data_IF_202992610706
#
_entry.id   IF_202992610706
#
_cell.length_a   1.000
_cell.length_b   1.000
_cell.length_c   1.000
_cell.angle_alpha   90.00
_cell.angle_beta   90.00
_cell.angle_gamma   90.00
#
_symmetry.space_group_name_H-M   'P 1'
#
loop_
_entity.id
_entity.type
_entity.pdbx_description
1 polymer ?
#
# COMPACT_ATOMS: atom_id res chain seq x y z
N UNK A 1 12.96 -21.15 3.86
CA UNK A 1 12.19 -21.43 4.67
C UNK A 1 12.31 -23.81 5.02
N UNK A 2 11.55 -24.49 4.05
CA UNK A 2 11.38 -26.18 4.91
C UNK A 2 12.47 -26.55 4.74
N UNK A 3 13.64 -26.40 3.92
CA UNK A 3 14.78 -26.99 3.29
C UNK A 3 16.30 -25.78 3.95
N UNK A 4 16.11 -25.08 4.56
CA UNK A 4 17.29 -24.08 5.11
C UNK A 4 18.28 -23.77 4.28
N UNK A 5 18.06 -23.74 2.66
CA UNK A 5 19.15 -23.18 1.96
C UNK A 5 19.37 -21.94 1.75
N UNK A 6 19.20 -21.09 2.53
CA UNK A 6 19.89 -19.79 2.97
C UNK A 6 20.13 -19.21 1.31
N UNK A 7 19.33 -18.77 1.01
CA UNK A 7 19.30 -18.38 -0.64
C UNK A 7 18.59 -16.70 -0.47
N UNK A 8 18.91 -15.85 -1.72
CA UNK A 8 18.40 -14.69 -1.54
C UNK A 8 17.55 -14.26 -2.43
N UNK A 9 16.28 -13.43 -2.33
CA UNK A 9 15.34 -12.93 -2.63
C UNK A 9 15.14 -11.83 -2.79
N UNK A 10 14.00 -11.32 -3.49
CA UNK A 10 13.38 -9.76 -3.13
C UNK A 10 12.22 -10.31 -3.26
N UNK A 11 11.96 -9.95 -1.52
CA UNK A 11 10.54 -10.09 -1.20
C UNK A 11 10.02 -8.66 -0.54
N UNK A 12 8.64 -8.82 -0.27
CA UNK A 12 7.72 -7.77 0.94
C UNK A 12 8.22 -8.26 2.39
N UNK A 13 8.27 -7.36 2.68
CA UNK A 13 8.42 -7.62 3.82
C UNK A 13 7.98 -6.42 4.83
N UNK A 14 7.66 -6.06 6.51
CA UNK A 14 7.08 -4.85 6.87
C UNK A 14 8.67 -4.73 6.86
N UNK A 15 8.67 -2.83 6.93
CA UNK A 15 9.95 -1.64 6.73
C UNK A 15 10.57 -1.82 7.41
N UNK A 16 10.70 -1.64 9.50
CA UNK A 16 10.97 -2.28 10.49
C UNK A 16 12.55 -1.07 10.39
N UNK A 17 12.01 -0.13 9.40
CA UNK A 17 13.23 0.90 9.77
C UNK A 17 14.32 0.97 8.38
N UNK A 18 14.17 -0.34 7.55
CA UNK A 18 15.06 -0.36 6.61
C UNK A 18 15.01 1.08 5.00
N UNK A 19 13.72 1.35 5.39
CA UNK A 19 13.76 2.62 4.55
C UNK A 19 13.41 3.55 5.61
N UNK A 20 14.16 4.54 6.09
CA UNK A 20 14.18 5.90 6.88
C UNK A 20 12.82 6.06 6.65
N UNK A 21 12.38 6.49 5.02
CA UNK A 21 11.08 7.53 5.12
C UNK A 21 10.18 7.10 4.74
N UNK A 22 9.67 5.74 5.15
CA UNK A 22 8.67 4.78 4.97
C UNK A 22 8.62 4.21 6.32
N UNK A 23 6.91 4.47 6.82
CA UNK A 23 6.76 4.09 8.22
C UNK A 23 7.21 2.65 8.27
N UNK A 24 7.20 2.05 9.50
CA UNK A 24 7.72 1.04 10.14
C UNK A 24 6.92 0.08 10.00
N UNK A 25 6.13 -0.02 10.12
CA UNK A 25 4.77 -1.40 9.48
C UNK A 25 4.35 -1.50 8.45
N UNK A 26 4.76 -0.34 7.48
CA UNK A 26 4.50 -0.35 6.11
C UNK A 26 4.91 -1.79 5.12
N UNK A 27 4.40 -2.36 4.20
CA UNK A 27 5.32 -3.34 3.42
C UNK A 27 6.26 -2.47 2.98
N UNK A 28 7.61 -3.65 2.29
CA UNK A 28 8.65 -3.01 1.65
C UNK A 28 9.17 -3.73 0.73
N UNK A 29 9.56 -3.99 -0.25
CA UNK A 29 9.91 -4.60 -1.39
C UNK A 29 11.89 -4.66 -0.93
N UNK A 30 12.39 -5.82 -0.69
CA UNK A 30 13.67 -5.73 -0.40
C UNK A 30 14.56 -6.99 -0.47
N UNK A 31 15.99 -7.03 -0.74
CA UNK A 31 16.50 -7.97 -1.62
C UNK A 31 16.92 -8.99 0.01
N UNK A 32 16.70 -10.09 0.37
CA UNK A 32 16.74 -10.46 2.05
C UNK A 32 17.36 -11.92 1.61
N UNK A 33 17.97 -12.34 2.45
CA UNK A 33 18.77 -13.54 3.02
C UNK A 33 17.57 -14.31 3.43
N UNK A 34 17.10 -15.46 3.15
CA UNK A 34 15.66 -16.37 3.41
C UNK A 34 16.44 -17.41 3.92
N UNK A 35 16.43 -17.81 4.92
CA UNK A 35 16.74 -19.20 5.84
C UNK A 35 15.54 -19.85 6.37
N UNK A 36 15.62 -20.55 7.14
CA UNK A 36 14.51 -20.98 7.72
C UNK A 36 13.53 -19.95 9.01
N UNK A 37 14.59 -19.00 9.05
CA UNK A 37 13.45 -18.36 10.53
C UNK A 37 12.77 -16.69 9.86
N UNK A 38 13.27 -16.90 8.55
CA UNK A 38 12.48 -16.00 7.64
C UNK A 38 12.93 -15.62 6.52
N UNK A 39 12.78 -13.87 6.12
CA UNK A 39 13.66 -13.05 5.11
C UNK A 39 13.92 -11.92 6.12
N UNK A 40 15.27 -11.88 6.22
CA UNK A 40 16.46 -10.95 6.43
C UNK A 40 16.86 -10.01 5.64
N UNK A 41 16.67 -8.61 5.86
CA UNK A 41 16.74 -7.54 4.75
C UNK A 41 18.35 -7.60 4.70
N UNK A 42 19.16 -7.63 3.74
CA UNK A 42 19.94 -6.87 3.46
C UNK A 42 20.43 -5.27 3.83
N UNK A 43 21.04 -4.87 4.34
CA UNK A 43 21.51 -3.68 4.53
C UNK A 43 21.67 -2.99 2.96
N UNK A 44 21.00 -1.95 2.73
CA UNK A 44 20.28 -1.09 1.74
C UNK A 44 21.12 0.07 1.90
N UNK A 45 21.75 1.21 1.42
CA UNK A 45 22.00 2.24 1.35
C UNK A 45 20.95 3.11 1.42
N UNK A 46 20.85 4.68 2.13
CA UNK A 46 19.59 5.36 2.37
C UNK A 46 19.47 5.15 0.77
N UNK A 47 18.17 5.99 0.48
CA UNK A 47 17.74 6.06 -0.58
C UNK A 47 17.53 7.92 -1.05
N UNK A 48 18.15 8.27 -2.26
CA UNK A 48 18.48 9.37 -2.75
C UNK A 48 17.20 10.29 -2.32
N UNK A 49 17.61 11.59 -1.80
CA UNK A 49 16.26 12.60 -1.70
C UNK A 49 15.26 12.69 -2.72
N UNK A 50 15.66 12.29 -3.98
CA UNK A 50 15.09 12.65 -5.42
C UNK A 50 13.60 11.90 -5.43
N UNK A 51 13.82 10.77 -4.97
CA UNK A 51 12.60 9.90 -5.18
C UNK A 51 11.34 9.79 -3.98
N UNK A 52 11.80 10.19 -2.46
CA UNK A 52 11.68 9.70 -1.31
C UNK A 52 9.73 10.57 -1.32
N UNK A 53 9.76 12.00 -2.00
CA UNK A 53 8.36 12.36 -1.98
C UNK A 53 7.74 11.35 -2.66
N UNK A 54 8.02 11.55 -3.45
CA UNK A 54 7.12 10.04 -4.53
C UNK A 54 6.58 8.28 -3.83
N UNK A 55 7.85 8.05 -3.24
CA UNK A 55 7.78 7.08 -2.55
C UNK A 55 6.69 7.21 -1.18
N UNK A 56 6.77 8.33 -0.94
CA UNK A 56 5.79 8.54 0.80
C UNK A 56 4.34 9.18 0.21
N UNK A 57 4.00 9.18 -1.18
CA UNK A 57 2.84 9.48 -1.68
C UNK A 57 2.53 7.86 -2.15
N UNK A 58 2.96 7.54 -2.59
CA UNK A 58 2.79 5.57 -3.04
C UNK A 58 2.07 5.19 -1.97
N UNK A 59 3.18 5.24 -0.84
CA UNK A 59 2.95 4.71 0.35
C UNK A 59 1.62 4.91 1.22
N UNK A 60 1.86 6.41 1.16
CA UNK A 60 0.07 6.91 1.39
C UNK A 60 -1.31 6.27 0.88
N UNK A 61 -1.00 6.32 -0.57
CA UNK A 61 -2.31 5.85 -1.42
C UNK A 61 -2.70 4.39 -0.84
N UNK A 62 -1.05 3.73 -0.77
CA UNK A 62 -1.52 1.95 -0.77
C UNK A 62 -2.12 1.87 0.86
N UNK A 63 -1.60 2.61 2.03
CA UNK A 63 -2.05 2.68 3.29
C UNK A 63 -3.83 2.92 3.34
N UNK A 64 -4.15 4.10 2.61
CA UNK A 64 -5.79 4.73 2.34
C UNK A 64 -6.48 4.13 1.99
N UNK A 65 -5.86 2.94 0.87
CA UNK A 65 -6.56 2.31 0.23
C UNK A 65 -6.80 0.84 0.92
N UNK A 66 -6.05 0.26 2.20
CA UNK A 66 -6.25 -0.63 3.08
C UNK A 66 -6.98 -0.10 4.06
N UNK A 67 -6.96 1.08 4.50
CA UNK A 67 -7.91 1.66 5.49
C UNK A 67 -8.96 1.51 4.85
N UNK A 68 -9.21 2.24 3.24
CA UNK A 68 -10.35 1.79 3.04
C UNK A 68 -11.25 0.46 2.56
N UNK A 69 -10.55 -0.59 2.45
CA UNK A 69 -10.89 -1.63 2.02
C UNK A 69 -11.17 -2.38 3.08
N UNK A 70 -10.52 -2.50 4.49
CA UNK A 70 -11.01 -3.53 5.32
C UNK A 70 -12.03 -2.11 6.28
N UNK A 71 -11.99 -1.03 6.52
CA UNK A 71 -13.44 -0.29 7.03
C UNK A 71 -14.64 -0.27 6.25
N UNK A 72 -14.21 0.29 4.81
CA UNK A 72 -15.99 0.83 4.12
C UNK A 72 -15.35 1.95 3.96
N UNK A 73 -14.28 2.92 4.71
CA UNK A 73 -14.40 4.72 4.76
C UNK A 73 -13.92 4.71 3.20
N UNK A 74 -14.98 5.53 2.84
CA UNK A 74 -15.21 6.17 1.59
C UNK A 74 -14.73 7.28 1.06
N UNK A 75 -14.12 8.22 2.53
CA UNK A 75 -13.47 9.82 2.58
C UNK A 75 -11.75 9.02 2.42
N UNK A 76 -11.17 7.96 3.04
CA UNK A 76 -9.99 7.53 3.16
C UNK A 76 -10.18 6.94 1.48
N UNK A 77 -10.67 5.98 0.89
CA UNK A 77 -10.95 5.89 -0.42
C UNK A 77 -10.74 6.90 -1.24
N UNK A 78 -11.36 7.89 -0.98
CA UNK A 78 -11.09 8.91 -2.12
C UNK A 78 -10.17 9.84 -1.93
N UNK A 79 -9.28 10.01 -0.52
CA UNK A 79 -8.12 10.88 -0.52
C UNK A 79 -7.31 10.12 -1.30
N UNK A 80 -7.37 8.46 -1.25
CA UNK A 80 -6.49 7.67 -1.96
C UNK A 80 -6.02 7.90 -3.29
N UNK A 81 -7.38 7.82 -4.06
CA UNK A 81 -7.53 8.55 -5.42
C UNK A 81 -7.23 9.85 -5.92
N UNK A 82 -7.31 10.75 -4.28
CA UNK A 82 -6.86 12.34 -5.00
C UNK A 82 -5.37 12.29 -5.00
N UNK A 83 -4.66 11.84 -4.43
CA UNK A 83 -3.01 12.30 -3.61
C UNK A 83 -2.02 10.90 -4.78
N UNK A 84 -2.96 10.19 -5.82
CA UNK A 84 -2.43 9.13 -6.50
C UNK A 84 -1.88 9.92 -7.57
N UNK A 85 -0.71 10.40 -8.04
CA UNK A 85 0.38 11.11 -9.15
C UNK A 85 -0.81 11.26 -10.61
N UNK A 86 -1.28 9.45 -10.96
CA UNK A 86 -1.69 9.61 -11.94
C UNK A 86 -3.34 9.41 -12.19
N UNK A 87 -4.02 10.34 -11.09
CA UNK A 87 -5.16 10.57 -10.99
C UNK A 87 -5.57 11.57 -10.78
N UNK A 88 -6.00 12.40 -11.66
CA UNK A 88 -6.63 14.13 -11.84
C UNK A 88 -7.73 13.96 -10.39
N UNK A 89 -7.45 15.20 -9.62
CA UNK A 89 -8.41 15.03 -8.65
C UNK A 89 -9.94 15.85 -9.16
N UNK A 90 -10.17 16.50 -10.01
CA UNK A 90 -11.35 16.74 -10.69
C UNK A 90 -12.14 15.14 -11.11
N UNK A 91 -11.75 14.25 -11.11
CA UNK A 91 -12.69 13.14 -11.61
C UNK A 91 -12.59 12.47 -10.21
N UNK A 92 -12.04 12.21 -9.21
CA UNK A 92 -11.75 11.30 -7.61
C UNK A 92 -12.86 10.75 -7.71
N UNK A 93 -13.79 11.50 -7.18
CA UNK A 93 -15.10 11.18 -6.59
C UNK A 93 -15.99 10.33 -7.26
N UNK A 94 -16.49 10.85 -8.97
CA UNK A 94 -17.36 10.13 -9.96
C UNK A 94 -16.75 8.67 -10.21
N UNK A 95 -14.86 8.85 -9.96
CA UNK A 95 -14.49 7.49 -10.57
C UNK A 95 -14.24 6.60 -9.07
N UNK A 96 -14.18 7.16 -7.91
CA UNK A 96 -14.79 6.33 -6.59
C UNK A 96 -16.17 5.50 -7.38
N UNK A 97 -17.04 6.26 -7.00
CA UNK A 97 -18.08 6.14 -7.21
C UNK A 97 -18.89 4.91 -8.00
N UNK A 98 -17.92 5.08 -9.43
CA UNK A 98 -18.38 3.84 -10.18
C UNK A 98 -17.21 2.48 -9.61
N UNK A 99 -16.36 2.89 -9.10
CA UNK A 99 -15.37 1.54 -8.68
C UNK A 99 -16.35 1.04 -7.53
N UNK A 100 -16.92 1.66 -7.04
CA UNK A 100 -17.72 0.72 -5.39
C UNK A 100 -18.73 0.62 -6.49
N UNK A 101 -19.72 1.01 -7.06
CA UNK A 101 -20.64 0.98 -7.51
C UNK A 101 -20.71 -0.91 -8.49
N UNK A 102 -19.61 -0.88 -9.55
CA UNK A 102 -18.81 -2.21 -9.87
C UNK A 102 -18.68 -2.93 -9.31
N UNK A 103 -17.79 -2.73 -8.29
CA UNK A 103 -17.70 -4.18 -7.18
C UNK A 103 -17.98 -4.55 -6.21
N UNK A 104 -19.70 -3.71 -5.77
CA UNK A 104 -20.05 -3.68 -4.76
C UNK A 104 -20.33 -5.33 -4.11
N UNK A 105 -20.48 -6.47 -4.85
CA UNK A 105 -20.32 -7.67 -4.34
C UNK A 105 -18.99 -7.94 -4.12
N UNK A 106 -17.90 -7.64 -4.36
CA UNK A 106 -16.53 -7.88 -3.76
C UNK A 106 -16.53 -6.81 -2.50
N UNK A 107 -17.28 -5.52 -2.46
CA UNK A 107 -16.85 -4.79 -1.55
C UNK A 107 -17.55 -4.57 -0.40
N UNK A 108 -18.35 -5.43 -0.03
CA UNK A 108 -19.82 -5.69 1.26
C UNK A 108 -19.26 -4.24 2.29
N UNK A 109 -18.63 -3.90 2.64
CA UNK A 109 -18.31 -3.08 3.59
C UNK A 109 -18.81 -1.71 3.13
N UNK A 110 -18.27 -1.29 1.90
CA UNK A 110 -19.29 0.00 1.02
C UNK A 110 -20.83 0.43 0.96
N UNK A 111 -21.51 -0.88 0.95
CA UNK A 111 -23.40 -1.07 1.28
C UNK A 111 -23.59 -0.02 1.53
N UNK A 112 -23.23 0.83 3.19
CA UNK A 112 -23.92 1.97 2.93
C UNK A 112 -23.88 3.12 2.35
N UNK A 113 -22.76 3.09 1.64
CA UNK A 113 -22.04 4.35 1.26
C UNK A 113 -23.17 4.30 0.18
N UNK A 114 -24.02 3.26 -0.59
CA UNK A 114 -24.68 3.66 -1.97
C UNK A 114 -26.38 3.60 -1.35
N UNK A 115 -26.52 3.66 0.04
CA UNK A 115 -28.19 3.52 0.63
C UNK A 115 -28.39 5.28 1.21
N UNK A 116 -27.24 5.98 0.90
CA UNK A 116 -27.55 7.32 1.43
C UNK A 116 -28.17 8.62 0.21
N UNK A 117 -28.85 7.82 -0.81
CA UNK A 117 -29.99 8.84 -1.22
C UNK A 117 -31.23 8.72 -0.19
#
# INVERSE_FOLDING_TARGET
>A
MYNDKGTIHYVNIQNNGTIDCIPKDSCIERTCYVDKAGAHPLNAKALPSKIKGLLQVINEYEALTVEAGVHGDYGAALQALVIHPLVESSIAKDLLDDIIRENIHYLPQFKKCIVGE
#
